data_IF_935559806695
#
_entry.id   IF_935559806695
#
_cell.length_a   1.000
_cell.length_b   1.000
_cell.length_c   1.000
_cell.angle_alpha   90.00
_cell.angle_beta   90.00
_cell.angle_gamma   90.00
#
_symmetry.space_group_name_H-M   'P 1'
#
loop_
_entity.id
_entity.type
_entity.pdbx_description
1 polymer ?
#
# COMPACT_ATOMS: atom_id res chain seq x y z
N UNK A 1 -26.03 24.08 2.44
CA UNK A 1 -27.18 23.64 2.39
C UNK A 1 -28.57 23.18 3.21
N UNK A 2 -27.72 23.73 4.83
CA UNK A 2 -28.40 23.72 6.17
C UNK A 2 -29.41 24.59 6.50
N UNK A 3 -28.46 25.61 6.69
CA UNK A 3 -29.08 27.25 7.35
C UNK A 3 -29.89 27.34 7.38
N UNK A 4 -31.20 27.23 6.25
CA UNK A 4 -32.36 28.01 6.38
C UNK A 4 -33.94 26.86 6.53
N UNK A 5 -33.34 25.92 7.11
CA UNK A 5 -35.07 25.11 7.37
C UNK A 5 -35.22 24.99 9.07
N UNK A 6 -35.79 25.72 9.87
CA UNK A 6 -36.44 25.71 11.06
C UNK A 6 -36.66 24.45 11.64
N UNK A 7 -37.04 23.55 10.72
CA UNK A 7 -37.50 22.32 10.77
C UNK A 7 -36.47 21.23 10.47
N UNK A 8 -35.15 21.65 10.25
CA UNK A 8 -34.27 20.33 9.74
C UNK A 8 -33.80 20.27 11.09
N UNK A 9 -33.78 19.45 12.17
CA UNK A 9 -33.19 18.83 13.27
C UNK A 9 -31.72 17.73 12.92
N UNK A 10 -30.80 18.65 12.61
CA UNK A 10 -29.19 17.68 12.62
C UNK A 10 -29.18 16.25 12.91
N UNK A 11 -29.54 16.05 14.27
CA UNK A 11 -29.86 14.99 14.97
C UNK A 11 -31.13 13.71 14.85
N UNK A 12 -31.62 14.44 13.74
CA UNK A 12 -32.90 13.86 13.57
C UNK A 12 -32.24 12.34 12.66
N UNK A 13 -32.87 10.94 13.25
CA UNK A 13 -32.45 9.73 12.47
C UNK A 13 -30.94 9.53 12.98
N UNK A 14 -30.88 9.84 14.23
CA UNK A 14 -29.23 9.33 14.80
C UNK A 14 -28.28 9.96 13.97
N UNK A 15 -28.33 11.59 14.30
CA UNK A 15 -26.99 12.17 13.47
C UNK A 15 -26.83 12.31 11.88
N UNK A 16 -28.27 12.04 11.47
CA UNK A 16 -28.15 11.51 9.73
C UNK A 16 -27.98 12.92 8.85
N UNK A 17 -27.62 13.78 9.74
CA UNK A 17 -27.25 15.04 8.75
C UNK A 17 -25.60 14.87 8.94
N UNK A 18 -24.51 14.66 9.61
CA UNK A 18 -23.15 14.60 9.23
C UNK A 18 -23.12 13.29 8.81
N UNK A 19 -23.58 12.23 8.49
CA UNK A 19 -23.33 10.66 8.22
C UNK A 19 -24.33 10.95 6.90
N UNK A 20 -24.87 12.06 6.07
CA UNK A 20 -25.02 12.30 5.00
C UNK A 20 -24.03 13.00 4.24
N UNK A 21 -23.97 14.22 5.12
CA UNK A 21 -22.86 15.11 4.45
C UNK A 21 -21.42 14.19 4.27
N UNK A 22 -20.95 13.40 5.01
CA UNK A 22 -20.03 12.31 5.16
C UNK A 22 -20.49 10.96 4.07
N UNK A 23 -21.22 10.94 2.87
CA UNK A 23 -21.99 10.05 2.15
C UNK A 23 -21.74 10.55 0.55
N UNK A 24 -21.47 11.66 0.64
CA UNK A 24 -22.10 12.58 -0.60
C UNK A 24 -20.24 12.96 -1.15
N UNK A 25 -20.44 12.09 -2.67
CA UNK A 25 -19.36 12.50 -3.44
C UNK A 25 -18.71 14.31 -3.86
N UNK A 26 -17.48 14.41 -3.65
CA UNK A 26 -17.11 15.63 -3.12
C UNK A 26 -17.11 16.60 -3.66
N UNK A 27 -17.26 17.91 -3.22
CA UNK A 27 -17.42 19.58 -3.95
C UNK A 27 -16.75 20.13 -2.59
N UNK A 28 -16.08 21.10 -3.01
CA UNK A 28 -15.16 21.70 -2.67
C UNK A 28 -15.34 22.75 -1.08
N UNK A 29 -16.85 22.65 -1.06
CA UNK A 29 -17.49 23.28 0.61
C UNK A 29 -17.92 22.69 1.61
N UNK A 30 -17.37 21.04 1.55
CA UNK A 30 -17.96 20.15 2.32
C UNK A 30 -17.22 20.39 3.75
N UNK A 31 -15.86 20.44 3.90
CA UNK A 31 -15.12 20.91 5.04
C UNK A 31 -15.75 21.72 5.79
N UNK A 32 -15.73 22.79 5.22
CA UNK A 32 -16.76 24.09 6.28
C UNK A 32 -18.05 23.56 6.49
N UNK A 33 -19.02 22.71 6.07
CA UNK A 33 -20.43 22.25 5.87
C UNK A 33 -20.29 21.24 7.03
N UNK A 34 -19.08 20.26 6.79
CA UNK A 34 -18.59 19.50 8.35
C UNK A 34 -18.63 20.11 9.49
N UNK A 35 -17.52 21.15 9.79
CA UNK A 35 -17.43 22.01 10.65
C UNK A 35 -18.70 23.15 11.39
N UNK A 36 -19.31 23.61 10.61
CA UNK A 36 -20.97 24.32 11.28
C UNK A 36 -21.48 22.90 11.57
N UNK A 37 -21.72 21.54 11.53
CA UNK A 37 -22.49 20.62 11.94
C UNK A 37 -21.99 20.24 12.97
N UNK A 38 -20.78 20.21 13.28
CA UNK A 38 -19.97 19.84 14.70
C UNK A 38 -20.25 20.47 15.37
N UNK A 39 -20.08 22.23 15.45
CA UNK A 39 -20.44 23.43 16.42
C UNK A 39 -22.62 23.35 17.10
N UNK A 40 -23.04 21.98 16.32
CA UNK A 40 -24.11 22.24 16.84
C UNK A 40 -23.99 21.36 17.70
N UNK A 41 -25.16 21.87 19.10
CA UNK A 41 -24.81 21.23 20.61
C UNK A 41 -24.89 20.17 20.55
N UNK A 42 -26.29 19.53 20.12
CA UNK A 42 -26.69 18.16 19.55
C UNK A 42 -26.23 16.85 18.67
N UNK A 43 -25.14 17.68 18.22
CA UNK A 43 -24.25 16.79 16.96
C UNK A 43 -23.39 15.91 17.62
N UNK A 44 -23.59 14.34 17.68
CA UNK A 44 -22.33 13.85 18.14
C UNK A 44 -21.76 12.97 17.07
N UNK A 45 -20.75 13.68 16.70
CA UNK A 45 -19.57 12.80 15.70
C UNK A 45 -19.47 11.54 15.84
N UNK A 46 -19.12 10.64 17.60
CA UNK A 46 -18.79 9.84 18.01
C UNK A 46 -19.61 8.76 17.98
N UNK A 47 -21.01 8.69 17.27
CA UNK A 47 -22.09 8.44 17.48
C UNK A 47 -22.13 6.79 16.32
N UNK A 48 -22.80 5.25 16.72
CA UNK A 48 -22.53 4.39 16.05
C UNK A 48 -21.24 4.19 15.85
N UNK A 49 -20.34 4.26 17.27
CA UNK A 49 -18.81 3.65 16.61
C UNK A 49 -17.86 4.85 15.61
N UNK A 50 -18.13 5.89 15.74
CA UNK A 50 -17.58 6.81 15.06
C UNK A 50 -17.91 6.51 13.51
N UNK A 51 -19.27 6.35 13.11
CA UNK A 51 -19.58 5.93 12.08
C UNK A 51 -19.09 6.94 10.17
N UNK A 52 -19.49 8.06 11.26
CA UNK A 52 -19.01 9.13 10.10
C UNK A 52 -17.91 9.63 9.05
N UNK A 53 -16.77 9.27 10.36
CA UNK A 53 -15.55 8.95 9.66
C UNK A 53 -15.46 7.88 8.77
N UNK A 54 -15.65 6.91 9.43
CA UNK A 54 -15.25 4.94 9.11
C UNK A 54 -16.30 5.37 7.61
N UNK A 55 -17.25 5.94 7.19
CA UNK A 55 -18.18 5.92 6.12
C UNK A 55 -17.54 7.03 4.85
N UNK A 56 -17.22 8.34 5.48
CA UNK A 56 -16.31 9.53 4.82
C UNK A 56 -14.55 8.86 4.26
N UNK A 57 -14.00 7.87 5.30
CA UNK A 57 -13.05 7.19 4.73
C UNK A 57 -13.40 6.33 3.80
N UNK A 58 -13.97 5.16 3.63
CA UNK A 58 -14.33 3.73 3.05
C UNK A 58 -14.98 5.29 1.60
N UNK A 59 -15.48 6.23 1.42
CA UNK A 59 -15.84 6.99 0.06
C UNK A 59 -14.68 7.89 -0.39
N UNK A 60 -13.35 7.78 0.26
CA UNK A 60 -12.33 8.45 -0.22
C UNK A 60 -12.47 9.91 0.35
N UNK A 61 -13.79 10.60 0.88
CA UNK A 61 -13.98 11.48 1.03
C UNK A 61 -12.72 12.67 2.45
N UNK A 62 -11.64 12.82 1.61
CA UNK A 62 -10.63 13.47 2.51
C UNK A 62 -11.49 14.57 3.23
N UNK A 63 -11.55 15.17 2.65
CA UNK A 63 -12.25 16.88 3.00
C UNK A 63 -13.35 17.04 4.33
N UNK A 64 -14.55 15.66 4.55
CA UNK A 64 -14.94 15.56 5.15
C UNK A 64 -14.14 14.76 6.31
N UNK A 65 -13.09 13.73 6.15
CA UNK A 65 -12.15 13.38 7.39
C UNK A 65 -11.75 14.45 8.05
N UNK A 66 -10.54 15.64 7.13
CA UNK A 66 -10.20 16.53 7.31
C UNK A 66 -11.16 17.13 8.65
N UNK A 67 -12.15 17.72 8.27
CA UNK A 67 -12.90 18.29 9.17
C UNK A 67 -13.58 17.60 10.48
N UNK A 68 -13.91 16.39 9.80
CA UNK A 68 -14.13 15.73 11.63
C UNK A 68 -12.99 15.46 12.04
N UNK A 69 -11.62 15.56 11.88
CA UNK A 69 -10.79 14.87 12.62
C UNK A 69 -10.31 16.34 13.43
N UNK A 70 -10.46 17.74 13.30
CA UNK A 70 -10.59 18.53 14.09
C UNK A 70 -11.36 18.80 15.56
N UNK A 71 -12.74 18.31 15.28
CA UNK A 71 -13.42 17.32 16.50
C UNK A 71 -12.77 16.47 17.43
N UNK A 72 -12.26 16.97 18.76
CA UNK A 72 -11.51 16.07 19.80
C UNK A 72 -12.41 14.88 20.11
N UNK A 73 -14.06 14.58 19.85
CA UNK A 73 -15.13 13.93 20.21
C UNK A 73 -14.91 12.96 18.98
N UNK A 74 -14.22 13.01 18.00
CA UNK A 74 -14.49 11.69 16.93
C UNK A 74 -12.87 11.36 17.57
N UNK A 75 -13.36 9.88 17.87
CA UNK A 75 -12.25 8.86 17.13
C UNK A 75 -11.74 8.14 16.25
N UNK A 76 -10.62 8.20 15.61
CA UNK A 76 -9.98 8.34 14.57
C UNK A 76 -10.05 6.39 14.24
N UNK A 77 -9.73 6.08 15.45
CA UNK A 77 -9.21 4.31 15.71
C UNK A 77 -10.31 3.13 16.04
N UNK A 78 -11.33 3.98 15.71
CA UNK A 78 -13.16 3.18 15.91
C UNK A 78 -12.89 1.67 14.68
N UNK A 79 -12.99 1.00 15.84
CA UNK A 79 -13.78 -0.69 15.04
C UNK A 79 -12.23 -0.62 14.70
N UNK A 80 -10.58 -1.17 15.69
CA UNK A 80 -9.41 -1.01 15.24
C UNK A 80 -9.18 -0.63 13.77
N UNK A 81 -8.83 1.02 13.81
CA UNK A 81 -8.37 1.97 12.44
C UNK A 81 -9.45 1.70 11.73
N UNK A 82 -10.88 1.50 11.45
CA UNK A 82 -11.56 0.82 10.55
C UNK A 82 -11.42 2.17 9.25
N UNK A 83 -11.61 3.30 9.37
CA UNK A 83 -11.49 4.46 8.51
C UNK A 83 -9.72 4.56 7.89
N UNK A 84 -9.21 4.01 8.44
CA UNK A 84 -7.43 3.77 7.73
C UNK A 84 -7.49 2.88 6.65
N UNK A 85 -8.20 1.69 7.00
CA UNK A 85 -8.50 0.30 6.06
C UNK A 85 -9.30 0.83 5.06
N UNK A 86 -10.32 1.55 5.28
CA UNK A 86 -11.47 1.58 4.46
C UNK A 86 -10.76 2.38 3.36
N UNK A 87 -9.91 3.72 3.84
CA UNK A 87 -8.89 4.63 2.63
C UNK A 87 -7.84 3.50 1.99
N UNK A 88 -6.99 2.32 2.92
CA UNK A 88 -6.38 1.94 2.05
C UNK A 88 -6.94 0.95 1.29
N UNK A 89 -8.06 0.53 1.48
CA UNK A 89 -8.95 -0.58 0.57
C UNK A 89 -9.53 0.00 -1.16
N UNK A 90 -9.98 1.50 -0.91
CA UNK A 90 -9.90 2.10 -1.81
C UNK A 90 -9.22 3.19 -2.87
N UNK A 91 -8.23 3.25 -2.05
CA UNK A 91 -7.01 3.64 -3.03
C UNK A 91 -7.02 4.86 -3.04
N UNK A 92 -7.35 5.40 -1.57
CA UNK A 92 -7.79 7.08 -1.89
C UNK A 92 -6.49 7.62 -0.62
N UNK A 93 -5.34 8.01 -1.30
CA UNK A 93 -4.11 8.41 -0.99
C UNK A 93 -4.35 9.69 0.09
N UNK A 94 -4.99 10.59 -0.60
CA UNK A 94 -5.58 11.65 0.46
C UNK A 94 -6.12 11.46 1.65
N UNK A 95 -6.67 10.81 1.81
CA UNK A 95 -7.37 9.90 2.73
C UNK A 95 -6.44 8.86 4.05
N UNK A 96 -5.61 8.53 3.23
CA UNK A 96 -4.43 8.06 4.14
C UNK A 96 -3.72 8.92 5.02
N UNK A 97 -3.48 10.02 3.77
CA UNK A 97 -2.54 10.93 4.55
C UNK A 97 -3.24 11.89 5.70
N UNK A 98 -4.49 12.21 5.65
CA UNK A 98 -5.39 13.16 6.53
C UNK A 98 -5.40 12.15 7.78
N UNK A 99 -6.04 10.80 7.62
CA UNK A 99 -5.61 9.72 8.80
C UNK A 99 -4.50 9.68 9.71
N UNK A 100 -3.34 9.69 8.90
CA UNK A 100 -2.09 9.24 8.99
C UNK A 100 -1.48 10.74 9.94
N UNK A 101 -2.08 11.68 9.35
CA UNK A 101 -1.66 12.99 10.39
C UNK A 101 -2.05 13.51 11.48
N UNK A 102 -3.11 12.83 12.03
CA UNK A 102 -3.64 12.09 13.32
C UNK A 102 -2.72 11.68 14.46
N UNK A 103 -2.13 12.36 14.99
CA UNK A 103 -0.84 11.79 15.94
C UNK A 103 -2.34 10.47 17.01
N UNK A 104 -3.26 11.02 17.10
CA UNK A 104 -4.13 9.68 17.50
C UNK A 104 -3.58 8.27 16.57
N UNK A 105 -4.04 8.12 15.52
CA UNK A 105 -3.56 6.63 14.95
C UNK A 105 -2.67 6.60 14.75
N UNK A 106 -2.28 5.05 15.08
CA UNK A 106 -1.55 4.46 15.05
C UNK A 106 -1.30 3.58 14.28
N UNK A 107 -0.65 3.30 12.90
CA UNK A 107 -0.58 2.73 11.78
C UNK A 107 -0.23 1.44 11.92
N UNK A 108 0.62 1.31 12.46
CA UNK A 108 1.25 -0.25 13.09
C UNK A 108 0.08 -1.19 13.73
N UNK A 109 -0.56 -1.24 14.14
CA UNK A 109 -1.89 -2.17 14.46
C UNK A 109 -2.43 -3.09 13.58
N UNK A 110 -1.55 -3.99 13.40
CA UNK A 110 -2.01 -5.12 12.31
C UNK A 110 -3.57 -5.98 13.42
N UNK A 111 -3.98 -6.06 12.01
CA UNK A 111 -5.07 -7.25 13.37
C UNK A 111 -4.70 -8.09 12.34
N UNK A 112 -4.70 -9.52 13.17
CA UNK A 112 -4.39 -10.85 12.34
C UNK A 112 -5.01 -11.77 10.78
N UNK A 113 -5.33 -10.41 10.40
CA UNK A 113 -5.09 -11.47 8.93
C UNK A 113 -4.71 -10.51 7.74
N UNK A 114 -4.13 -9.29 8.11
CA UNK A 114 -3.47 -7.88 7.11
C UNK A 114 -2.76 -7.23 7.18
N UNK A 115 -1.97 -6.18 7.23
CA UNK A 115 -1.18 -5.17 7.66
C UNK A 115 -2.27 -4.06 6.57
N UNK A 116 -2.02 -2.67 6.69
CA UNK A 116 -2.33 -1.66 5.41
C UNK A 116 -1.26 -1.81 4.49
N UNK A 117 -0.23 -2.14 4.60
CA UNK A 117 0.30 -2.23 3.44
C UNK A 117 0.22 -3.39 2.43
N UNK A 118 0.36 -4.42 3.32
CA UNK A 118 -0.41 -5.49 2.43
C UNK A 118 -2.26 -5.11 1.92
N UNK A 119 -2.69 -4.65 2.50
CA UNK A 119 -4.26 -3.94 1.80
C UNK A 119 -3.75 -3.08 0.43
N UNK A 120 -2.84 -2.28 0.63
CA UNK A 120 -2.97 -1.32 -0.50
C UNK A 120 -2.08 -2.34 -1.71
N UNK A 121 -0.95 -3.05 -1.27
CA UNK A 121 -0.85 -3.63 -2.26
C UNK A 121 -1.45 -5.06 -3.11
N UNK A 122 -2.15 -5.62 -2.18
CA UNK A 122 -3.23 -6.67 -2.93
C UNK A 122 -4.03 -5.89 -3.94
N UNK A 123 -4.56 -4.37 -3.47
CA UNK A 123 -5.67 -3.84 -4.12
C UNK A 123 -5.05 -2.94 -5.15
N UNK A 124 -3.79 -2.95 -5.69
CA UNK A 124 -2.76 -2.62 -6.88
C UNK A 124 -2.90 -0.50 -6.52
N UNK A 125 -2.67 -0.19 -5.16
CA UNK A 125 -2.76 1.28 -5.19
C UNK A 125 -1.62 1.67 -4.65
N UNK A 126 -0.92 1.85 -5.65
CA UNK A 126 0.42 2.20 -5.25
C UNK A 126 0.68 3.51 -4.61
N UNK A 127 -0.45 4.72 -4.47
CA UNK A 127 0.29 5.72 -4.12
C UNK A 127 -0.46 5.67 -2.55
N UNK A 128 -1.47 4.90 -2.37
CA UNK A 128 -1.59 4.78 -1.09
C UNK A 128 -0.19 3.84 -0.61
N UNK A 129 0.46 2.99 -0.41
CA UNK A 129 1.35 2.27 -0.50
C UNK A 129 2.51 3.29 -0.03
N UNK A 130 3.40 4.35 -1.30
CA UNK A 130 4.25 5.62 -1.04
C UNK A 130 3.38 5.94 0.16
N UNK A 131 2.89 6.79 0.48
CA UNK A 131 2.14 7.16 2.14
C UNK A 131 2.09 6.43 2.94
N UNK A 132 2.07 5.03 2.99
CA UNK A 132 2.21 4.28 3.99
C UNK A 132 3.78 4.44 4.28
N UNK A 133 4.56 4.45 3.27
CA UNK A 133 5.70 3.72 3.29
C UNK A 133 6.48 4.78 3.90
N UNK A 134 6.16 6.01 4.17
CA UNK A 134 6.28 7.59 3.95
C UNK A 134 6.46 7.85 6.02
N UNK A 135 5.57 6.98 6.68
CA UNK A 135 5.56 6.81 7.68
C UNK A 135 6.12 5.95 8.46
N UNK A 136 7.14 6.41 9.23
CA UNK A 136 8.08 5.75 9.79
C UNK A 136 7.68 4.33 11.15
N UNK A 137 6.49 4.92 11.47
CA UNK A 137 5.84 4.59 12.23
C UNK A 137 4.96 2.61 11.70
N UNK A 138 4.91 2.86 10.51
CA UNK A 138 4.44 1.27 9.41
C UNK A 138 6.33 0.56 8.96
N UNK A 139 6.11 -0.47 9.38
CA UNK A 139 7.13 -1.56 9.51
C UNK A 139 6.93 -2.33 8.19
N UNK A 140 7.63 -2.06 6.73
CA UNK A 140 7.09 -2.70 5.45
C UNK A 140 8.14 -3.79 5.53
N UNK A 141 8.49 -4.20 6.42
CA UNK A 141 9.07 -6.14 6.84
C UNK A 141 8.31 -7.09 7.70
N UNK A 142 7.16 -6.24 8.38
CA UNK A 142 5.78 -6.96 8.29
C UNK A 142 4.91 -7.41 7.67
N UNK A 143 4.23 -8.49 7.37
CA UNK A 143 5.03 -9.97 8.17
C UNK A 143 5.77 -10.68 6.99
N UNK A 144 7.38 -10.49 7.87
CA UNK A 144 8.42 -11.30 7.36
C UNK A 144 8.65 -11.06 6.06
N UNK A 145 8.39 -9.51 5.66
CA UNK A 145 9.12 -9.25 4.45
C UNK A 145 7.90 -9.44 3.08
N UNK A 146 6.47 -9.94 4.03
CA UNK A 146 5.67 -10.00 2.84
C UNK A 146 5.24 -9.19 1.81
N UNK A 147 4.92 -7.69 2.11
CA UNK A 147 5.04 -6.66 1.59
C UNK A 147 5.54 -6.60 0.25
N UNK A 148 7.09 -6.83 0.15
CA UNK A 148 8.03 -7.03 -1.30
C UNK A 148 7.78 -8.48 -1.83
N UNK A 149 7.60 -9.31 -1.50
CA UNK A 149 7.38 -10.54 -1.96
C UNK A 149 5.58 -10.40 -3.07
N UNK A 150 4.56 -9.57 -2.26
CA UNK A 150 3.09 -9.77 -2.61
C UNK A 150 3.45 -8.43 -4.48
N UNK A 151 4.32 -7.39 -3.90
CA UNK A 151 4.79 -6.57 -4.87
C UNK A 151 5.65 -6.70 -6.06
N UNK A 152 6.64 -7.81 -5.91
CA UNK A 152 7.23 -8.65 -6.93
C UNK A 152 6.38 -9.59 -7.42
N UNK A 153 5.43 -10.60 -6.60
CA UNK A 153 4.09 -11.03 -7.41
C UNK A 153 3.34 -10.56 -8.51
N UNK A 154 2.88 -9.25 -8.43
CA UNK A 154 2.46 -8.35 -8.86
C UNK A 154 3.05 -7.84 -10.33
N UNK A 155 4.10 -7.69 -10.15
CA UNK A 155 5.13 -6.88 -11.20
C UNK A 155 5.15 -5.49 -10.77
N UNK A 156 4.55 -4.95 -9.28
CA UNK A 156 4.43 -3.67 -9.01
C UNK A 156 5.55 -2.87 -9.03
N UNK A 157 6.29 -2.15 -9.69
CA UNK A 157 7.66 -2.01 -10.00
C UNK A 157 7.87 -0.95 -9.29
N UNK A 158 6.88 0.32 -9.26
CA UNK A 158 6.71 1.52 -8.06
C UNK A 158 6.94 0.92 -7.08
N UNK A 159 6.10 0.12 -6.45
CA UNK A 159 6.09 -0.20 -5.10
C UNK A 159 7.67 -1.57 -4.69
N UNK A 160 7.84 -2.07 -5.07
CA UNK A 160 9.50 -2.46 -5.38
C UNK A 160 10.50 -1.61 -4.89
N UNK A 161 10.33 -0.33 -6.03
CA UNK A 161 11.81 0.50 -5.87
C UNK A 161 11.37 1.18 -4.49
N UNK A 162 10.35 1.50 -4.25
CA UNK A 162 9.94 2.30 -2.80
C UNK A 162 10.51 1.43 -1.49
N UNK A 163 10.06 0.53 -1.91
CA UNK A 163 10.37 -1.14 -0.81
C UNK A 163 12.07 -1.01 -0.28
N UNK A 164 12.40 -1.46 -1.70
CA UNK A 164 13.69 -1.64 -1.62
C UNK A 164 14.91 -0.33 -1.38
N UNK A 165 14.25 0.76 -1.22
CA UNK A 165 14.55 1.78 -0.93
C UNK A 165 14.57 2.43 0.58
N UNK A 166 13.97 1.64 0.89
CA UNK A 166 13.32 1.18 2.66
C UNK A 166 14.79 -0.28 3.42
N UNK A 167 15.73 0.93 4.02
CA UNK A 167 16.86 -0.52 5.04
C UNK A 167 15.98 -1.64 5.56
N UNK A 168 14.81 -1.19 6.45
CA UNK A 168 13.86 -2.32 7.28
C UNK A 168 13.82 -3.39 6.40
N UNK A 169 13.64 -3.63 4.91
CA UNK A 169 13.01 -4.46 3.86
C UNK A 169 14.25 -5.18 3.78
N UNK A 170 14.29 -6.38 3.74
CA UNK A 170 14.90 -7.17 3.26
C UNK A 170 14.73 -8.30 1.87
N UNK A 171 14.97 -7.73 0.91
CA UNK A 171 14.73 -8.53 -0.21
C UNK A 171 15.15 -10.06 -0.37
N UNK A 172 15.83 -10.67 0.61
CA UNK A 172 17.21 -11.89 0.44
C UNK A 172 15.98 -12.97 1.13
N UNK A 173 14.79 -12.81 2.03
CA UNK A 173 14.27 -12.92 3.26
C UNK A 173 13.31 -14.69 2.53
N UNK A 174 14.02 -15.37 3.13
CA UNK A 174 13.52 -17.11 2.78
C UNK A 174 14.05 -17.42 1.51
N UNK A 175 15.23 -17.19 1.66
CA UNK A 175 15.95 -16.93 -0.14
C UNK A 175 15.55 -16.80 -1.05
N UNK A 176 15.65 -15.29 -1.01
CA UNK A 176 15.36 -14.69 -1.79
C UNK A 176 13.39 -14.97 -2.33
N UNK A 177 12.76 -14.85 -1.52
CA UNK A 177 11.95 -15.57 -1.89
C UNK A 177 10.90 -14.41 -2.83
N UNK A 178 11.13 -12.83 -2.87
CA UNK A 178 10.71 -12.53 -3.91
C UNK A 178 10.89 -12.46 -4.83
N UNK A 179 12.00 -12.82 -5.80
CA UNK A 179 12.85 -13.20 -6.68
C UNK A 179 12.17 -14.38 -7.51
N UNK A 180 12.17 -15.27 -6.49
CA UNK A 180 11.69 -16.65 -6.99
C UNK A 180 10.35 -16.73 -7.29
N UNK A 181 9.27 -15.86 -6.50
CA UNK A 181 7.97 -15.30 -6.98
C UNK A 181 7.63 -14.65 -8.07
N UNK A 182 8.66 -13.61 -8.02
CA UNK A 182 8.52 -12.56 -9.26
C UNK A 182 8.72 -13.74 -10.49
N UNK A 183 10.10 -14.40 -10.56
CA UNK A 183 10.21 -15.95 -11.58
C UNK A 183 9.29 -16.49 -12.10
N UNK A 184 8.86 -17.10 -10.49
CA UNK A 184 7.61 -18.30 -10.85
C UNK A 184 6.18 -17.25 -11.32
N UNK A 185 6.26 -16.05 -11.89
CA UNK A 185 5.25 -15.70 -12.20
C UNK A 185 5.23 -14.80 -13.53
N UNK A 186 6.37 -14.77 -14.09
CA UNK A 186 7.28 -14.30 -15.34
C UNK A 186 7.24 -12.59 -15.14
N UNK A 187 7.10 -11.91 -14.07
CA UNK A 187 7.29 -10.94 -13.51
C UNK A 187 8.69 -9.81 -14.11
N UNK A 188 9.38 -9.62 -15.23
CA UNK A 188 10.43 -10.08 -15.77
C UNK A 188 11.13 -8.00 -15.16
N UNK A 189 9.89 -7.34 -14.99
CA UNK A 189 10.63 -5.88 -14.51
C UNK A 189 10.98 -6.08 -13.27
N UNK A 190 9.82 -6.95 -12.08
CA UNK A 190 10.64 -6.84 -10.86
C UNK A 190 12.12 -7.85 -10.66
N UNK A 191 12.14 -9.14 -11.74
CA UNK A 191 13.08 -9.91 -11.51
C UNK A 191 14.20 -8.50 -12.31
N UNK A 192 14.27 -7.82 -13.03
CA UNK A 192 15.42 -7.10 -13.59
C UNK A 192 15.88 -6.25 -12.24
N UNK A 193 14.98 -5.31 -11.64
CA UNK A 193 14.97 -4.88 -10.45
C UNK A 193 15.61 -4.95 -8.89
N UNK A 194 15.27 -6.57 -8.77
CA UNK A 194 15.53 -7.37 -7.38
C UNK A 194 17.36 -7.92 -8.24
N UNK A 195 17.43 -7.86 -8.94
CA UNK A 195 18.77 -8.65 -9.50
C UNK A 195 19.74 -7.01 -9.65
N UNK A 196 19.35 -6.16 -10.08
CA UNK A 196 20.23 -4.99 -9.36
C UNK A 196 20.23 -4.28 -8.12
N UNK A 197 19.35 -5.07 -7.08
CA UNK A 197 20.02 -4.98 -5.93
C UNK A 197 20.94 -5.49 -5.35
N UNK A 198 22.00 -5.21 -4.64
CA UNK A 198 23.40 -6.13 -4.84
C UNK A 198 23.10 -6.73 -3.86
N UNK A 199 22.43 -6.46 -2.38
CA UNK A 199 21.93 -7.71 -1.70
C UNK A 199 21.29 -9.18 -2.35
N UNK A 200 20.74 -8.89 -3.41
CA UNK A 200 20.20 -10.14 -3.72
C UNK A 200 21.32 -10.90 -4.67
N UNK A 201 21.49 -12.47 -4.03
CA UNK A 201 22.65 -12.90 -4.78
C UNK A 201 21.05 -14.33 -5.66
N UNK A 202 21.58 -14.28 -7.05
CA UNK A 202 20.81 -15.02 -7.98
C UNK A 202 21.30 -16.48 -7.73
N UNK A 203 22.21 -16.73 -7.07
CA UNK A 203 22.70 -17.82 -7.31
C UNK A 203 22.67 -18.90 -6.25
N UNK A 204 21.48 -18.41 -4.93
CA UNK A 204 21.28 -18.93 -4.09
C UNK A 204 20.22 -20.62 -4.48
N UNK A 205 20.37 -21.37 -3.89
CA UNK A 205 20.01 -22.90 -3.90
C UNK A 205 20.18 -23.32 -4.95
N UNK A 206 21.20 -23.49 -5.75
CA UNK A 206 21.71 -24.38 -7.15
C UNK A 206 21.09 -23.45 -8.04
N UNK A 207 21.33 -21.88 -8.23
CA UNK A 207 20.50 -21.25 -9.30
C UNK A 207 19.03 -21.94 -9.30
N UNK A 208 18.69 -21.69 -8.64
CA UNK A 208 16.53 -22.28 -8.47
C UNK A 208 15.86 -21.52 -9.47
N UNK A 209 16.05 -20.12 -9.47
CA UNK A 209 15.39 -19.44 -10.36
C UNK A 209 15.74 -19.22 -11.61
N UNK A 210 17.17 -19.81 -12.18
CA UNK A 210 17.19 -20.46 -13.53
C UNK A 210 16.10 -22.14 -13.22
N UNK A 211 16.40 -22.97 -12.71
CA UNK A 211 15.01 -23.88 -12.76
C UNK A 211 13.73 -23.58 -12.42
N UNK A 212 13.38 -22.87 -12.31
CA UNK A 212 11.75 -22.01 -12.20
C UNK A 212 11.57 -21.48 -13.56
N UNK A 213 12.41 -20.75 -14.34
CA UNK A 213 12.67 -20.21 -15.56
C UNK A 213 12.62 -21.33 -17.11
N UNK A 214 13.20 -22.25 -16.44
CA UNK A 214 13.70 -23.72 -17.02
C UNK A 214 11.74 -24.53 -17.24
N UNK A 215 11.26 -24.55 -16.47
CA UNK A 215 10.49 -25.53 -15.94
C UNK A 215 8.93 -24.84 -16.56
N UNK A 216 9.17 -23.57 -16.64
CA UNK A 216 7.91 -22.67 -16.87
C UNK A 216 8.45 -22.64 -18.77
N UNK A 217 9.07 -22.71 -18.73
CA UNK A 217 9.66 -22.85 -20.31
C UNK A 217 9.78 -21.46 -20.62
N UNK A 218 9.94 -20.32 -19.89
CA UNK A 218 9.89 -19.24 -20.21
C UNK A 218 11.42 -18.73 -20.14
N UNK A 219 11.64 -18.61 -21.98
CA UNK A 219 12.70 -18.05 -22.18
C UNK A 219 13.20 -16.87 -22.29
N UNK A 220 12.77 -16.47 -22.67
CA UNK A 220 12.43 -14.06 -22.55
C UNK A 220 13.14 -14.69 -21.03
N UNK A 221 12.87 -15.32 -19.81
CA UNK A 221 13.03 -15.35 -18.38
C UNK A 221 14.62 -15.79 -18.47
N UNK A 222 14.66 -17.05 -18.83
CA UNK A 222 16.06 -17.17 -18.72
C UNK A 222 16.63 -16.21 -19.68
N UNK A 223 16.82 -15.85 -20.41
CA UNK A 223 17.75 -14.90 -21.01
C UNK A 223 18.24 -13.25 -20.27
N UNK A 224 17.19 -13.25 -19.41
CA UNK A 224 16.78 -12.22 -18.65
C UNK A 224 18.23 -12.61 -17.50
N UNK A 225 17.82 -13.35 -16.53
CA UNK A 225 18.64 -14.22 -16.08
C UNK A 225 20.03 -14.60 -16.22
N UNK A 226 20.55 -15.02 -17.44
CA UNK A 226 21.91 -15.42 -17.85
C UNK A 226 22.19 -13.93 -18.47
N UNK A 227 21.34 -12.74 -18.33
CA UNK A 227 21.50 -11.29 -18.30
C UNK A 227 22.66 -11.00 -17.50
N UNK A 228 22.29 -11.61 -16.30
CA UNK A 228 23.48 -11.29 -14.87
C UNK A 228 24.63 -12.35 -15.10
N UNK A 229 25.59 -11.65 -14.73
CA UNK A 229 27.36 -12.05 -15.00
C UNK A 229 27.34 -12.89 -13.75
N UNK A 230 26.59 -13.06 -12.66
CA UNK A 230 26.53 -14.23 -11.89
C UNK A 230 26.33 -15.70 -12.15
N UNK A 231 24.98 -15.68 -12.36
CA UNK A 231 24.76 -16.81 -13.10
C UNK A 231 25.42 -17.40 -14.44
N UNK A 232 25.93 -16.09 -15.19
CA UNK A 232 26.85 -16.97 -16.47
C UNK A 232 27.80 -16.94 -15.84
N UNK A 233 28.52 -17.29 -14.60
CA UNK A 233 30.13 -17.67 -14.29
C UNK A 233 30.53 -19.12 -14.27
N UNK A 234 29.95 -19.89 -14.27
CA UNK A 234 29.65 -21.42 -14.85
C UNK A 234 29.85 -21.74 -16.28
N UNK A 235 31.09 -22.07 -16.54
CA UNK A 235 30.93 -22.61 -18.03
C UNK A 235 29.83 -23.68 -18.35
N UNK A 236 29.09 -23.23 -19.31
CA UNK A 236 28.21 -23.98 -19.79
C UNK A 236 28.77 -25.62 -20.27
N UNK A 237 28.12 -26.78 -19.41
CA UNK A 237 28.84 -27.87 -19.78
C UNK A 237 29.49 -28.25 -21.07
N UNK A 238 28.94 -27.58 -22.00
CA UNK A 238 29.84 -27.51 -23.81
C UNK A 238 31.24 -26.66 -23.43
N UNK A 239 30.99 -25.89 -23.36
CA UNK A 239 32.73 -24.89 -23.03
C UNK A 239 32.31 -23.58 -23.90
N UNK A 240 31.09 -23.46 -24.32
CA UNK A 240 30.78 -22.10 -25.16
C UNK A 240 30.50 -20.89 -24.02
N UNK A 241 31.53 -19.96 -24.60
CA UNK A 241 31.62 -18.49 -24.18
C UNK A 241 30.55 -18.20 -24.15
N UNK A 242 30.07 -17.10 -22.14
CA UNK A 242 28.83 -16.33 -22.13
C UNK A 242 28.92 -15.47 -22.63
N UNK A 243 27.66 -14.97 -23.55
CA UNK A 243 27.31 -13.72 -24.06
C UNK A 243 27.56 -12.61 -23.51
N UNK A 244 28.76 -11.95 -23.40
CA UNK A 244 28.56 -10.47 -23.04
C UNK A 244 28.06 -9.81 -23.75
N UNK A 245 27.06 -9.23 -23.43
CA UNK A 245 26.29 -7.88 -23.88
C UNK A 245 26.63 -6.70 -23.57
N UNK A 246 27.89 -6.47 -23.95
CA UNK A 246 28.56 -5.21 -23.29
C UNK A 246 27.90 -4.20 -24.00
N UNK A 247 26.89 -3.60 -23.72
CA UNK A 247 25.90 -2.59 -23.81
C UNK A 247 27.34 -1.01 -23.76
N UNK A 248 27.88 -1.15 -24.84
CA UNK A 248 28.81 0.73 -24.42
C UNK A 248 27.90 1.72 -24.49
N UNK A 249 28.02 1.98 -23.70
CA UNK A 249 27.10 3.10 -23.36
C UNK A 249 28.52 4.59 -23.53
N UNK A 250 27.82 4.97 -24.93
CA UNK A 250 28.42 6.76 -25.16
C UNK A 250 27.40 7.26 -26.11
#
# INVERSE_FOLDING_TARGET
MFKSDPKFDPTSWNNYAIRRLCSIKVFSGISSEVEDLLRVENVDPSDCDNYAIRKASKLGNFLAVRGLLTDKRVDPCAKNNEALKGACKIGCADTVYELLSDSRVDPSIDNLHATLLEIAITNNHSEVAYELLRDKRVDPSVPNNKPIVLASQMNLVQTIIDLLADERVDPTYNNNECLRVACENSCYDAVELLLNDGRVDPTRNENEVLAIADKNMDFEMVDLLLGDYRLNSHPRADGSPCRKKLKTIM
#
